data_IF_302849124111
#
_entry.id   IF_302849124111
#
_cell.length_a   1.000
_cell.length_b   1.000
_cell.length_c   1.000
_cell.angle_alpha   90.00
_cell.angle_beta   90.00
_cell.angle_gamma   90.00
#
_symmetry.space_group_name_H-M   'P 1'
#
loop_
_entity.id
_entity.type
_entity.pdbx_description
1 polymer ?
#
# COMPACT_ATOMS: atom_id res chain seq x y z
N UNK A 1 -3.29 -6.89 14.35
CA UNK A 1 -1.87 -7.34 13.28
C UNK A 1 -1.77 -6.27 12.98
N UNK A 2 -2.09 -5.01 12.71
CA UNK A 2 -1.30 -3.68 12.96
C UNK A 2 -0.87 -3.10 14.08
N UNK A 3 -1.82 -3.42 15.68
CA UNK A 3 -1.25 -3.39 16.76
C UNK A 3 -0.25 -3.95 17.47
N UNK A 4 0.24 -5.27 16.71
CA UNK A 4 1.30 -5.94 16.86
C UNK A 4 2.69 -5.33 16.30
N UNK A 5 2.19 -4.84 15.10
CA UNK A 5 3.63 -4.56 13.89
C UNK A 5 3.43 -2.84 14.98
N UNK A 6 2.54 -2.13 15.46
CA UNK A 6 3.23 -1.28 16.23
C UNK A 6 4.18 -1.25 17.52
N UNK A 7 3.38 -2.54 18.26
CA UNK A 7 4.66 -2.79 19.43
C UNK A 7 5.73 -3.39 19.29
N UNK A 8 5.96 -3.50 17.68
CA UNK A 8 7.31 -4.40 17.55
C UNK A 8 8.33 -3.01 16.83
N UNK A 9 8.25 -1.88 17.18
CA UNK A 9 8.47 -0.54 16.37
C UNK A 9 9.03 -0.61 15.06
N UNK A 10 8.53 -1.25 13.90
CA UNK A 10 8.37 -1.51 12.72
C UNK A 10 8.34 -0.57 11.71
N UNK A 11 9.59 -0.07 11.15
CA UNK A 11 9.54 1.48 9.95
C UNK A 11 8.47 1.33 9.48
N UNK A 12 8.04 1.97 8.73
CA UNK A 12 6.60 2.02 7.57
C UNK A 12 6.73 1.17 6.56
N UNK A 13 7.98 1.05 6.31
CA UNK A 13 8.46 0.20 4.98
C UNK A 13 8.35 -1.41 5.34
N UNK A 14 8.96 -1.56 6.54
CA UNK A 14 8.49 -3.04 7.10
C UNK A 14 7.37 -3.44 7.22
N UNK A 15 6.36 -2.33 7.77
CA UNK A 15 4.51 -2.94 7.62
C UNK A 15 4.35 -3.04 6.34
N UNK A 16 4.66 -2.45 5.28
CA UNK A 16 3.98 -2.46 4.22
C UNK A 16 4.88 -3.60 3.36
N UNK A 17 6.35 -4.37 3.67
CA UNK A 17 6.72 -5.45 2.92
C UNK A 17 6.13 -6.51 4.01
N UNK A 18 5.70 -6.29 4.97
CA UNK A 18 5.08 -7.59 5.75
C UNK A 18 3.43 -7.89 5.23
N UNK A 19 2.83 -6.65 4.95
CA UNK A 19 1.61 -7.11 4.12
C UNK A 19 1.44 -7.45 2.83
N UNK A 20 2.67 -6.93 1.99
CA UNK A 20 2.98 -7.31 0.53
C UNK A 20 3.31 -8.67 0.46
N UNK A 21 3.80 -9.37 1.86
CA UNK A 21 4.39 -10.78 1.10
C UNK A 21 3.55 -11.73 0.81
N UNK A 22 2.24 -11.54 1.60
CA UNK A 22 1.29 -12.39 1.21
C UNK A 22 0.47 -12.67 -0.26
N UNK A 23 1.41 -11.70 -1.03
CA UNK A 23 0.63 -11.00 -2.45
C UNK A 23 1.20 -12.58 -3.42
N UNK A 24 0.18 -12.99 -4.05
CA UNK A 24 0.62 -14.01 -5.38
C UNK A 24 -0.43 -13.43 -6.45
N UNK A 25 0.46 -14.21 -7.60
CA UNK A 25 0.17 -14.10 -8.87
C UNK A 25 -0.09 -12.41 -9.33
N UNK A 26 -1.26 -12.04 -9.90
CA UNK A 26 -1.39 -10.40 -10.08
C UNK A 26 -1.15 -9.65 -9.16
N UNK A 27 -1.55 -10.30 -8.23
CA UNK A 27 -1.14 -8.87 -6.81
C UNK A 27 0.49 -8.93 -6.96
N UNK A 28 1.16 -9.49 -6.77
CA UNK A 28 2.31 -10.02 -6.54
C UNK A 28 3.27 -9.13 -7.86
N UNK A 29 2.83 -9.40 -9.17
CA UNK A 29 3.25 -8.80 -9.99
C UNK A 29 2.89 -7.34 -9.92
N UNK A 30 1.49 -6.67 -9.74
CA UNK A 30 1.65 -5.25 -9.65
C UNK A 30 2.32 -4.70 -8.64
N UNK A 31 2.57 -4.94 -7.52
CA UNK A 31 3.28 -4.78 -6.62
C UNK A 31 4.61 -4.67 -6.70
N UNK A 32 5.40 -5.53 -7.09
CA UNK A 32 6.60 -5.28 -7.90
C UNK A 32 7.22 -4.12 -9.03
N UNK A 33 6.29 -4.06 -10.18
CA UNK A 33 5.72 -2.68 -10.69
C UNK A 33 5.80 -1.40 -9.60
N UNK A 34 5.18 -1.55 -9.14
CA UNK A 34 4.83 -0.49 -7.65
C UNK A 34 6.11 0.09 -7.19
N UNK A 35 6.83 -0.85 -6.47
CA UNK A 35 7.84 -0.55 -5.63
C UNK A 35 8.86 0.09 -6.98
N UNK A 36 9.12 -0.52 -7.95
CA UNK A 36 10.18 -0.27 -8.78
C UNK A 36 9.65 1.32 -9.22
N UNK A 37 8.31 1.37 -9.28
CA UNK A 37 7.93 3.28 -10.05
C UNK A 37 8.18 3.72 -8.26
N UNK A 38 8.23 3.43 -7.38
CA UNK A 38 8.28 4.33 -6.14
C UNK A 38 10.06 4.65 -5.75
N UNK A 39 10.48 3.57 -5.97
CA UNK A 39 12.22 3.48 -5.56
C UNK A 39 12.42 4.94 -7.22
N UNK A 40 12.14 4.40 -8.18
CA UNK A 40 12.84 5.48 -9.16
C UNK A 40 12.39 6.72 -9.48
N UNK A 41 11.24 7.12 -8.51
CA UNK A 41 10.34 8.71 -8.17
C UNK A 41 11.06 8.87 -6.76
N UNK A 42 11.53 8.45 -6.20
CA UNK A 42 12.43 8.78 -4.70
C UNK A 42 11.09 8.97 -4.05
N UNK A 43 9.62 8.09 -4.31
CA UNK A 43 8.14 7.99 -3.22
C UNK A 43 8.58 7.12 -2.02
N UNK A 44 8.31 7.78 -0.63
CA UNK A 44 8.39 7.08 0.42
C UNK A 44 7.60 6.10 0.84
N UNK A 45 8.02 4.74 0.42
CA UNK A 45 7.51 3.24 1.00
C UNK A 45 6.95 3.29 2.06
N UNK A 46 5.47 3.78 2.01
CA UNK A 46 4.85 3.69 3.56
C UNK A 46 3.57 3.59 3.25
N UNK A 47 2.73 2.71 4.20
CA UNK A 47 1.14 2.50 4.16
C UNK A 47 -0.15 3.56 3.40
N UNK A 48 0.64 4.80 3.40
CA UNK A 48 -0.39 5.93 2.84
C UNK A 48 -0.21 6.03 1.35
N UNK A 49 0.97 5.88 0.92
CA UNK A 49 1.39 5.82 -0.52
C UNK A 49 1.37 4.64 -1.13
N UNK A 50 1.02 3.62 -0.57
CA UNK A 50 0.73 2.01 -0.99
C UNK A 50 -0.66 1.92 -1.12
N UNK A 51 -1.75 2.58 -0.02
CA UNK A 51 -2.91 2.83 -0.19
C UNK A 51 -3.26 3.47 -1.19
N UNK A 52 -2.67 4.54 -1.56
CA UNK A 52 -2.77 5.51 -2.30
C UNK A 52 -2.60 5.41 -4.23
N UNK A 53 -1.59 4.24 -4.46
CA UNK A 53 -1.51 3.33 -5.65
C UNK A 53 -2.74 1.99 -5.65
N UNK A 54 -2.71 1.42 -4.50
CA UNK A 54 -3.71 0.42 -4.36
C UNK A 54 -5.21 0.86 -5.15
N UNK A 55 -5.79 1.67 -4.25
CA UNK A 55 -7.00 2.37 -4.58
C UNK A 55 -7.32 3.06 -5.87
N UNK A 56 -6.12 4.16 -6.37
CA UNK A 56 -6.23 4.72 -7.70
C UNK A 56 -6.13 3.48 -9.28
N UNK A 57 -5.54 1.92 -8.61
CA UNK A 57 -5.73 0.71 -9.64
C UNK A 57 -6.93 0.24 -9.93
N UNK A 58 -7.49 0.14 -8.20
CA UNK A 58 -8.59 -1.00 -8.24
C UNK A 58 -10.07 -0.22 -7.67
N UNK A 59 -10.28 0.82 -7.23
CA UNK A 59 -10.86 1.31 -7.16
C UNK A 59 -11.45 2.77 -7.95
N UNK A 60 -12.87 2.18 -8.59
CA UNK A 60 -12.73 3.84 -9.07
C UNK A 60 -13.09 4.58 -8.43
N UNK A 61 -12.88 6.67 -9.45
CA UNK A 61 -12.97 7.55 -8.38
C UNK A 61 -14.63 7.60 -8.15
N UNK A 62 -15.72 7.16 -8.49
CA UNK A 62 -16.98 7.03 -8.32
C UNK A 62 -17.36 6.80 -6.96
N UNK A 63 -16.12 5.45 -6.24
CA UNK A 63 -16.32 4.96 -5.08
C UNK A 63 -14.88 5.68 -4.25
N UNK A 64 -14.27 6.60 -4.58
CA UNK A 64 -13.63 6.91 -3.96
C UNK A 64 -14.34 8.38 -3.22
N UNK A 65 -15.43 9.11 -4.08
CA UNK A 65 -15.85 10.32 -3.10
C UNK A 65 -16.59 9.86 -2.30
N UNK A 66 -17.40 8.34 -2.24
CA UNK A 66 -18.67 7.94 -1.26
C UNK A 66 -17.49 7.80 -0.08
N UNK A 67 -16.06 7.37 0.38
CA UNK A 67 -16.15 6.88 1.21
C UNK A 67 -14.95 7.78 2.00
N UNK A 68 -14.93 9.01 1.36
CA UNK A 68 -14.09 9.97 2.26
C UNK A 68 -15.05 10.93 2.93
N UNK A 69 -17.03 10.53 2.96
CA UNK A 69 -17.94 11.20 3.63
C UNK A 69 -18.08 10.35 4.83
N UNK A 70 -17.26 9.05 4.60
CA UNK A 70 -18.10 8.44 5.82
C UNK A 70 -16.86 7.60 7.18
N UNK A 71 -15.70 8.62 6.77
CA UNK A 71 -14.90 8.66 7.66
C UNK A 71 -14.56 9.98 8.67
#
# INVERSE_FOLDING_TARGET
MEDMLEDLDCTPAEKVTFATHFFRGLASNWWRGTKEYMVTNEVEMNCENFSRFFMGQYVPDSFTFQMGREL
#
